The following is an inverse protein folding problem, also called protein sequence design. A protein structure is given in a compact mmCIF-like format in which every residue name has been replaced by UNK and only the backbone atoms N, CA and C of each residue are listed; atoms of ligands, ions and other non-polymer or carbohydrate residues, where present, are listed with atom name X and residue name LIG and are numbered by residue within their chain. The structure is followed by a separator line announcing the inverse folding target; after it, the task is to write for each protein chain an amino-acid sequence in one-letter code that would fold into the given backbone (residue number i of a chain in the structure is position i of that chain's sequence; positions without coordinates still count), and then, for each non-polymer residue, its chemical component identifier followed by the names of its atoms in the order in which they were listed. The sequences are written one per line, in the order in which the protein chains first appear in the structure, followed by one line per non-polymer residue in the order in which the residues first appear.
data_IF_942048976848
#
_entry.id   IF_942048976848
#
_cell.length_a   1.000
_cell.length_b   1.000
_cell.length_c   1.000
_cell.angle_alpha   90.00
_cell.angle_beta   90.00
_cell.angle_gamma   90.00
#
_symmetry.space_group_name_H-M   'P 1'
#
loop_
_entity.id
_entity.type
_entity.pdbx_description
1 polymer ?
#
# COMPACT_ATOMS: atom_id res chain seq x y z
N UNK A 1 6.08 -7.48 -21.98
CA UNK A 1 5.73 -6.40 -21.09
C UNK A 1 5.05 -5.41 -21.52
N UNK A 2 3.43 -5.57 -20.97
CA UNK A 2 3.08 -4.41 -21.35
C UNK A 2 3.41 -2.84 -20.86
N UNK A 3 3.66 -1.92 -21.92
CA UNK A 3 4.00 -0.79 -21.46
C UNK A 3 3.27 0.26 -20.38
N UNK A 4 3.65 0.57 -19.55
CA UNK A 4 3.13 2.03 -18.57
C UNK A 4 2.64 3.01 -19.41
N UNK A 5 1.15 3.07 -19.39
CA UNK A 5 0.23 4.49 -19.63
C UNK A 5 0.15 5.79 -18.43
N UNK A 6 1.02 5.45 -17.02
CA UNK A 6 0.60 5.99 -16.12
C UNK A 6 2.23 7.18 -16.48
N UNK A 7 1.48 8.78 -16.59
CA UNK A 7 2.16 10.01 -16.78
C UNK A 7 2.56 10.68 -15.10
N UNK A 8 3.69 10.42 -14.77
CA UNK A 8 4.04 10.91 -13.40
C UNK A 8 3.97 12.87 -13.96
N UNK A 9 2.98 13.79 -12.90
CA UNK A 9 3.23 14.97 -12.82
C UNK A 9 4.51 14.81 -11.47
N UNK A 10 4.52 16.31 -11.46
CA UNK A 10 5.71 16.84 -10.42
C UNK A 10 5.03 16.60 -9.12
N UNK A 11 5.62 15.37 -8.41
CA UNK A 11 5.00 14.99 -6.95
C UNK A 11 6.64 16.23 -6.14
N UNK A 12 5.38 16.84 -4.96
CA UNK A 12 6.37 17.54 -4.02
C UNK A 12 7.22 17.02 -2.98
N UNK A 13 7.61 15.50 -3.01
CA UNK A 13 8.15 14.83 -2.58
C UNK A 13 9.21 13.72 -2.84
N UNK A 14 9.18 13.66 -4.42
CA UNK A 14 9.92 12.85 -4.86
C UNK A 14 10.68 13.63 -6.15
N UNK A 15 11.89 13.03 -6.45
CA UNK A 15 12.30 13.54 -7.77
C UNK A 15 12.13 13.01 -8.82
N UNK A 16 11.57 14.14 -9.72
CA UNK A 16 11.05 13.47 -11.13
C UNK A 16 11.95 12.22 -11.60
N UNK A 17 13.20 11.96 -11.58
CA UNK A 17 13.68 10.91 -11.87
C UNK A 17 13.37 9.65 -11.41
N UNK A 18 13.29 9.98 -10.19
CA UNK A 18 13.03 8.81 -9.24
C UNK A 18 11.48 8.26 -9.23
N UNK A 19 10.88 9.33 -9.43
CA UNK A 19 9.34 9.28 -9.61
C UNK A 19 9.00 8.24 -11.05
N UNK A 20 9.91 8.78 -12.10
CA UNK A 20 9.39 8.38 -13.28
C UNK A 20 10.55 6.54 -13.01
N UNK A 21 11.25 6.31 -13.03
CA UNK A 21 11.99 5.28 -12.53
C UNK A 21 11.17 4.22 -11.83
N UNK A 22 9.90 4.86 -10.70
CA UNK A 22 8.83 4.32 -9.85
C UNK A 22 8.18 3.72 -11.22
N UNK A 23 7.39 4.43 -11.70
CA UNK A 23 6.67 4.55 -13.10
C UNK A 23 6.31 3.41 -14.04
N UNK A 24 8.03 3.75 -14.58
CA UNK A 24 8.11 3.06 -15.29
C UNK A 24 8.24 0.90 -14.94
N UNK A 25 8.52 0.97 -13.67
CA UNK A 25 7.92 -0.54 -12.86
C UNK A 25 6.59 -0.96 -12.89
N UNK A 26 5.85 -0.31 -12.95
CA UNK A 26 4.81 -0.33 -12.99
C UNK A 26 3.74 -0.76 -14.15
N UNK A 27 3.58 -2.22 -14.15
CA UNK A 27 2.69 -2.64 -15.68
C UNK A 27 1.12 -2.33 -15.85
N UNK A 28 0.70 -2.09 -16.83
CA UNK A 28 -0.52 -2.02 -17.14
C UNK A 28 -1.10 -3.25 -17.80
N UNK A 29 -2.27 -3.90 -16.87
CA UNK A 29 -2.87 -5.07 -17.52
C UNK A 29 -4.47 -5.24 -17.38
N UNK A 30 -4.51 -4.80 -19.06
CA UNK A 30 -6.30 -4.49 -19.38
C UNK A 30 -6.74 -5.76 -19.65
N UNK A 31 -8.03 -5.73 -18.73
CA UNK A 31 -9.33 -6.50 -18.54
C UNK A 31 -8.77 -7.50 -17.65
N UNK A 32 -8.05 -7.50 -16.42
CA UNK A 32 -7.90 -8.01 -14.97
C UNK A 32 -8.68 -6.82 -13.53
N UNK A 33 -9.35 -8.17 -12.78
CA UNK A 33 -9.38 -9.08 -13.12
C UNK A 33 -11.03 -9.50 -13.72
N UNK A 34 -11.64 -8.24 -14.16
CA UNK A 34 -12.45 -8.31 -15.23
C UNK A 34 -12.14 -7.55 -16.06
N UNK A 35 -13.37 -7.41 -17.55
CA UNK A 35 -12.66 -6.85 -19.14
C UNK A 35 -12.46 -5.26 -19.00
N UNK A 36 -13.54 -4.53 -18.03
CA UNK A 36 -13.80 -2.86 -17.78
C UNK A 36 -12.37 -2.75 -17.20
N UNK A 37 -11.53 -3.32 -16.25
CA UNK A 37 -10.46 -2.90 -15.21
C UNK A 37 -9.12 -2.28 -16.13
N UNK A 38 -8.52 -1.49 -15.82
CA UNK A 38 -7.09 -1.09 -16.50
C UNK A 38 -6.12 -1.59 -15.24
N UNK A 39 -5.69 -3.05 -14.52
CA UNK A 39 -5.16 -3.13 -13.15
C UNK A 39 -4.01 -2.36 -13.34
N UNK A 40 -3.23 -1.77 -12.89
CA UNK A 40 -1.70 -0.97 -12.08
C UNK A 40 -0.67 -2.53 -11.37
N UNK A 41 -0.68 -3.12 -11.78
CA UNK A 41 0.62 -4.00 -11.46
C UNK A 41 2.29 -3.50 -11.25
N UNK A 42 2.16 -3.06 -9.68
CA UNK A 42 3.21 -2.29 -8.78
C UNK A 42 3.81 -3.71 -8.64
N UNK A 43 4.05 -4.70 -7.97
CA UNK A 43 4.75 -6.09 -7.75
C UNK A 43 5.74 -5.65 -7.87
N UNK A 44 6.21 -5.49 -9.54
CA UNK A 44 7.71 -5.13 -9.99
C UNK A 44 8.97 -4.42 -9.14
N UNK A 45 8.50 -3.33 -8.32
CA UNK A 45 8.76 -2.24 -7.79
C UNK A 45 9.59 -3.08 -6.49
N UNK A 46 8.69 -4.15 -5.82
CA UNK A 46 9.18 -5.07 -4.47
C UNK A 46 10.71 -6.04 -4.87
N UNK A 47 10.79 -6.65 -6.36
CA UNK A 47 11.20 -6.96 -6.72
C UNK A 47 12.89 -6.69 -6.83
N UNK A 48 12.75 -5.32 -6.85
CA UNK A 48 14.79 -4.46 -7.01
C UNK A 48 14.63 -3.78 -5.67
N UNK A 49 15.23 -3.82 -4.83
CA UNK A 49 16.39 -3.35 -3.81
C UNK A 49 16.26 -2.09 -3.85
N UNK A 50 16.03 -0.89 -4.99
CA UNK A 50 16.68 0.27 -5.22
C UNK A 50 15.36 0.63 -5.35
N UNK A 51 13.71 0.20 -6.20
CA UNK A 51 12.76 0.47 -6.49
C UNK A 51 12.07 0.47 -5.26
N UNK A 52 12.36 -0.35 -4.28
CA UNK A 52 11.82 -0.70 -2.95
C UNK A 52 12.19 0.35 -2.08
N UNK A 53 13.29 0.91 -1.87
CA UNK A 53 13.40 1.85 -1.06
C UNK A 53 13.55 3.56 -1.66
N UNK A 54 13.68 3.84 -2.59
CA UNK A 54 12.86 4.65 -2.97
C UNK A 54 11.34 4.70 -2.86
N UNK A 55 10.75 4.27 -3.11
CA UNK A 55 8.94 3.87 -2.53
C UNK A 55 9.21 4.22 -1.06
N UNK A 56 9.66 3.76 -0.10
CA UNK A 56 9.43 3.95 1.33
C UNK A 56 10.18 5.22 1.76
N UNK A 57 10.98 5.77 1.44
CA UNK A 57 11.87 6.61 1.74
C UNK A 57 10.77 8.23 1.19
N UNK A 58 10.55 7.95 0.22
CA UNK A 58 9.61 8.65 -0.50
C UNK A 58 7.85 8.88 0.24
N UNK A 59 7.36 7.64 0.81
CA UNK A 59 6.45 7.39 1.36
C UNK A 59 6.08 7.72 3.15
N UNK A 60 7.76 7.86 3.56
CA UNK A 60 8.05 8.75 5.04
C UNK A 60 8.07 10.47 4.61
N UNK A 61 8.96 10.79 3.16
CA UNK A 61 8.71 12.06 3.11
C UNK A 61 7.46 12.85 3.19
N UNK A 62 6.45 11.57 2.65
CA UNK A 62 5.30 12.24 1.90
C UNK A 62 4.19 12.17 3.24
N UNK A 63 4.60 11.58 4.22
CA UNK A 63 3.77 11.72 5.74
C UNK A 63 3.04 12.79 5.79
N UNK A 64 1.54 13.22 6.35
CA UNK A 64 1.07 14.92 6.43
C UNK A 64 1.48 15.08 8.03
N UNK A 65 2.57 14.30 8.88
CA UNK A 65 2.65 14.41 10.34
C UNK A 65 3.74 14.16 10.70
N UNK A 66 5.08 14.72 11.78
CA UNK A 66 6.09 14.09 11.94
C UNK A 66 6.22 12.42 12.28
N UNK A 67 7.36 12.25 12.07
CA UNK A 67 7.05 10.59 12.37
C UNK A 67 6.81 10.22 14.06
N UNK A 68 7.32 10.90 14.60
CA UNK A 68 7.55 10.54 16.09
C UNK A 68 6.37 10.85 16.71
N UNK A 69 5.41 11.07 15.92
CA UNK A 69 3.82 11.37 16.18
C UNK A 69 2.88 10.01 15.81
N UNK A 70 3.75 9.45 15.26
CA UNK A 70 2.89 8.49 15.14
C UNK A 70 3.32 6.74 15.33
N UNK A 71 2.59 6.03 16.52
CA UNK A 71 3.02 4.88 17.07
C UNK A 71 2.56 3.23 16.49
N UNK A 72 2.04 3.68 15.70
CA UNK A 72 1.72 2.48 14.32
C UNK A 72 1.04 2.82 13.41
N UNK A 73 1.88 1.81 12.34
CA UNK A 73 1.78 2.09 11.00
C UNK A 73 0.18 0.82 10.96
N UNK A 74 -0.55 0.90 10.29
CA UNK A 74 -1.90 0.20 10.10
C UNK A 74 -1.94 -0.27 8.58
N UNK A 75 -2.06 -1.34 8.44
CA UNK A 75 -1.82 -1.75 7.09
C UNK A 75 -3.14 -2.67 6.75
N UNK A 76 -3.93 -2.93 5.58
CA UNK A 76 -4.61 -3.46 4.83
C UNK A 76 -4.83 -4.60 4.08
N UNK A 77 -5.18 -5.81 4.83
CA UNK A 77 -4.92 -6.96 3.66
C UNK A 77 -5.26 -6.96 2.28
N UNK A 78 -4.54 -8.16 1.93
CA UNK A 78 -3.37 -8.35 1.45
C UNK A 78 -2.08 -7.28 1.18
N UNK A 79 -2.37 -6.38 0.06
CA UNK A 79 -1.19 -5.56 -0.44
C UNK A 79 -0.41 -4.14 0.39
N UNK A 80 -1.13 -4.27 1.32
CA UNK A 80 -0.91 -2.87 2.31
C UNK A 80 0.27 -3.60 3.00
N UNK A 81 -0.06 -5.14 3.48
CA UNK A 81 1.57 -5.88 4.11
C UNK A 81 2.83 -5.68 3.70
N UNK A 82 2.36 -5.22 2.13
CA UNK A 82 3.72 -5.42 1.02
C UNK A 82 4.78 -3.66 1.74
N UNK A 83 3.63 -2.61 2.32
CA UNK A 83 4.10 -1.52 2.64
C UNK A 83 4.65 -1.29 4.06
N UNK A 84 3.30 -1.40 4.50
CA UNK A 84 2.72 -1.20 6.09
C UNK A 84 4.04 -2.25 6.72
N UNK A 85 4.75 -3.33 7.10
CA UNK A 85 5.74 -3.92 7.84
C UNK A 85 7.07 -3.10 7.24
N UNK A 86 7.36 -2.51 5.77
CA UNK A 86 8.36 -1.86 5.60
C UNK A 86 8.70 -0.04 6.38
N UNK A 87 7.31 0.44 6.13
CA UNK A 87 7.01 1.46 6.56
C UNK A 87 7.31 1.43 7.85
N UNK A 88 6.78 0.53 9.23
CA UNK A 88 6.87 0.49 10.68
C UNK A 88 8.08 0.28 10.78
N UNK A 89 9.01 -0.93 10.13
CA UNK A 89 10.38 -1.05 10.27
C UNK A 89 11.55 -0.10 10.66
N UNK A 90 11.35 0.74 8.96
CA UNK A 90 12.10 2.02 8.71
C UNK A 90 11.87 2.89 9.78
N UNK A 91 10.80 3.25 10.35
CA UNK A 91 10.28 4.21 11.48
C UNK A 91 10.34 3.81 12.60
N UNK A 92 11.14 2.63 13.09
CA UNK A 92 11.24 2.19 14.34
C UNK A 92 9.88 1.80 15.28
N UNK A 93 8.52 1.74 14.28
CA UNK A 93 7.19 1.81 15.03
C UNK A 93 6.57 0.94 14.89
N UNK A 94 5.85 -0.01 15.58
CA UNK A 94 4.42 -1.35 15.11
C UNK A 94 4.35 -0.68 13.79
N UNK A 95 3.69 -2.40 13.97
CA UNK A 95 2.41 -2.55 12.75
C UNK A 95 1.56 -3.27 12.79
N UNK A 96 0.09 -2.95 12.84
CA UNK A 96 -1.27 -3.35 12.93
C UNK A 96 -2.11 -4.01 11.41
N UNK A 97 -1.81 -4.95 12.09
CA UNK A 97 -3.03 -5.30 10.50
C UNK A 97 -4.19 -5.60 10.61
N UNK A 98 -4.47 -4.99 9.77
CA UNK A 98 -6.49 -4.59 9.40
C UNK A 98 -6.61 -5.63 8.24
N UNK A 99 -7.82 -6.94 9.21
CA UNK A 99 -7.70 -8.00 8.25
C UNK A 99 -9.20 -7.80 7.66
N UNK A 100 -9.71 -8.85 6.61
CA UNK A 100 -11.38 -9.14 6.83
C UNK A 100 -11.58 -10.01 7.97
N UNK A 101 -12.90 -10.15 8.02
CA UNK A 101 -13.26 -10.61 8.66
C UNK A 101 -13.20 -12.30 9.17
N UNK A 102 -13.05 -12.64 10.20
CA UNK A 102 -12.59 -14.22 10.34
C UNK A 102 -11.09 -14.69 10.37
N UNK A 103 -10.11 -13.86 9.89
CA UNK A 103 -8.66 -13.73 9.51
C UNK A 103 -7.89 -13.36 10.66
N UNK A 104 -8.37 -12.82 11.77
CA UNK A 104 -7.66 -12.67 13.21
C UNK A 104 -8.13 -13.46 14.17
N UNK A 105 -7.51 -13.81 15.24
CA UNK A 105 -7.81 -14.91 16.56
C UNK A 105 -8.46 -13.81 16.95
N UNK A 106 -9.61 -13.73 17.75
CA UNK A 106 -10.69 -13.15 18.66
C UNK A 106 -9.84 -12.96 20.05
N UNK A 107 -9.89 -12.16 20.82
CA UNK A 107 -10.90 -10.92 20.42
C UNK A 107 -10.47 -9.63 19.57
N UNK A 108 -11.46 -9.32 18.32
CA UNK A 108 -11.23 -8.18 17.53
C UNK A 108 -12.66 -7.12 17.58
N UNK A 109 -11.92 -6.43 16.83
CA UNK A 109 -12.96 -5.09 16.82
C UNK A 109 -13.44 -5.48 15.30
N UNK A 110 -14.46 -4.57 14.70
CA UNK A 110 -15.26 -5.26 13.32
C UNK A 110 -16.06 -3.91 12.70
N UNK A 111 -15.60 -3.79 11.42
CA UNK A 111 -15.99 -2.63 10.69
C UNK A 111 -16.55 -3.10 9.33
N UNK A 112 -18.24 -2.36 9.31
CA UNK A 112 -18.64 -3.13 8.22
C UNK A 112 -18.74 -1.73 7.10
N UNK A 113 -18.97 -2.46 5.92
CA UNK A 113 -18.85 -1.32 4.77
C UNK A 113 -19.56 -2.09 3.70
N UNK A 114 -20.28 -1.06 3.11
CA UNK A 114 -20.91 -1.25 1.84
C UNK A 114 -20.61 -1.36 0.58
N UNK A 115 -20.03 -2.61 -0.15
CA UNK A 115 -19.61 -2.48 -2.10
C UNK A 115 -21.18 -2.43 -2.76
N UNK A 116 -20.34 -2.01 -4.00
CA UNK A 116 -21.50 -2.11 -5.02
C UNK A 116 -22.68 -3.28 -5.26
N UNK A 117 -22.07 -4.35 -4.89
CA UNK A 117 -23.05 -5.52 -4.57
C UNK A 117 -22.48 -5.82 -3.29
N UNK A 118 -23.20 -5.88 -2.19
CA UNK A 118 -22.91 -6.61 -1.15
C UNK A 118 -22.67 -5.83 0.30
N UNK A 119 -22.02 -6.28 1.16
CA UNK A 119 -21.43 -5.51 2.30
C UNK A 119 -20.33 -6.33 2.62
N UNK A 120 -19.04 -6.09 2.94
CA UNK A 120 -17.72 -6.37 3.58
C UNK A 120 -17.32 -6.00 4.93
N UNK A 121 -16.19 -6.21 5.62
CA UNK A 121 -16.21 -6.42 7.05
C UNK A 121 -14.43 -6.39 6.98
N UNK A 122 -14.01 -5.73 7.66
CA UNK A 122 -12.30 -5.60 8.58
C UNK A 122 -12.49 -5.87 10.22
N UNK A 123 -11.49 -6.35 10.26
CA UNK A 123 -11.29 -6.53 11.54
C UNK A 123 -9.64 -5.89 11.98
N UNK A 124 -9.46 -5.81 13.41
CA UNK A 124 -8.63 -5.19 14.25
C UNK A 124 -8.38 -5.67 15.23
N UNK A 125 -7.24 -6.86 15.76
CA UNK A 125 -7.08 -7.25 17.37
C UNK A 125 -7.59 -6.10 18.21
N UNK A 126 -8.50 -6.83 19.46
CA UNK A 126 -8.79 -5.88 20.16
C UNK A 126 -7.94 -4.61 21.54
N UNK A 127 -6.23 -5.54 21.53
CA UNK A 127 -5.26 -4.88 22.41
C UNK A 127 -4.41 -4.38 21.86
N UNK A 128 -4.14 -3.96 19.95
CA UNK A 128 -3.56 -3.85 19.48
C UNK A 128 -3.07 -2.61 19.44
#
# INVERSE_FOLDING_TARGET
MTATDITVKTLKTVSNDDAAYLASLIRTVPGFPNPSIIFRDFLPIFSNARSSRILIDSLIDALPVPADSIDLIAGLEARGFLFGPLLASRLGKGFLAIRKAGKLPPPVITESYMLEYGQASIEIESDA
#
